data_IF_272140032650
#
_entry.id   IF_272140032650
#
_cell.length_a   1.000
_cell.length_b   1.000
_cell.length_c   1.000
_cell.angle_alpha   90.00
_cell.angle_beta   90.00
_cell.angle_gamma   90.00
#
_symmetry.space_group_name_H-M   'P 1'
#
loop_
_entity.id
_entity.type
_entity.pdbx_description
1 polymer ?
#
# COMPACT_ATOMS: atom_id res chain seq x y z
N UNK A 1 -5.07 8.61 -19.74
CA UNK A 1 -4.72 7.76 -18.75
C UNK A 1 -3.12 7.12 -18.65
N UNK A 2 -2.16 7.28 -17.75
CA UNK A 2 -0.77 6.72 -17.31
C UNK A 2 -1.04 5.37 -17.46
N UNK A 3 0.47 4.55 -17.76
CA UNK A 3 0.87 3.58 -17.26
C UNK A 3 0.42 3.36 -15.48
N UNK A 4 0.96 3.99 -14.54
CA UNK A 4 0.93 4.18 -13.38
C UNK A 4 -0.67 3.86 -13.32
N UNK A 5 -1.74 4.69 -13.63
CA UNK A 5 -2.81 4.08 -13.12
C UNK A 5 -4.31 3.21 -13.85
N UNK A 6 -3.01 2.20 -14.56
CA UNK A 6 -3.52 1.04 -14.77
C UNK A 6 -3.38 -0.37 -13.92
N UNK A 7 -2.41 0.06 -12.82
CA UNK A 7 -1.86 -0.61 -11.87
C UNK A 7 -1.82 -0.51 -10.99
N UNK A 8 -2.42 -2.25 -10.21
CA UNK A 8 -2.85 -1.81 -8.55
C UNK A 8 -1.51 -3.08 -8.30
N UNK A 9 -0.99 -2.30 -7.33
CA UNK A 9 -0.07 -3.33 -6.66
C UNK A 9 -0.94 -4.30 -5.21
N UNK A 10 -1.00 -5.05 -4.91
CA UNK A 10 -1.33 -5.92 -3.71
C UNK A 10 -0.18 -6.03 -2.81
N UNK A 11 -0.46 -5.15 -1.96
CA UNK A 11 0.35 -5.88 -0.50
C UNK A 11 0.57 -7.08 0.17
N UNK A 12 0.60 -7.97 -0.79
CA UNK A 12 1.08 -9.13 -0.26
C UNK A 12 2.00 -9.38 1.18
N UNK A 13 1.76 -9.12 2.19
CA UNK A 13 3.16 -9.11 3.19
C UNK A 13 1.99 -9.42 4.57
N UNK A 14 2.46 -9.71 5.66
CA UNK A 14 2.01 -10.58 6.48
C UNK A 14 1.94 -9.28 7.98
N UNK A 15 2.74 -8.60 7.98
CA UNK A 15 3.24 -6.91 9.01
C UNK A 15 3.24 -5.59 7.91
N UNK A 16 3.00 -4.57 8.73
CA UNK A 16 3.20 -3.36 8.75
C UNK A 16 4.79 -2.70 8.06
N UNK A 17 5.65 -3.23 8.25
CA UNK A 17 6.86 -3.17 7.97
C UNK A 17 7.01 -3.04 6.88
N UNK A 18 6.53 -4.39 6.23
CA UNK A 18 7.09 -4.86 4.88
C UNK A 18 6.23 -4.38 3.96
N UNK A 19 5.07 -3.83 4.51
CA UNK A 19 4.09 -3.29 3.64
C UNK A 19 4.26 -1.94 3.05
N UNK A 20 5.26 -1.09 4.44
CA UNK A 20 5.40 0.18 4.12
C UNK A 20 6.68 0.43 3.23
N UNK A 21 7.95 -0.71 3.46
CA UNK A 21 8.61 -0.28 2.46
C UNK A 21 8.34 -0.85 0.73
N UNK A 22 7.35 -1.58 0.32
CA UNK A 22 6.64 -1.39 -0.95
C UNK A 22 6.15 -0.40 -1.15
N UNK A 23 5.12 0.23 -0.10
CA UNK A 23 4.98 1.58 -0.40
C UNK A 23 5.66 2.49 -0.55
N UNK A 24 6.88 2.56 0.04
CA UNK A 24 7.93 4.01 -0.24
C UNK A 24 8.82 3.32 -1.38
N UNK A 25 8.55 2.32 -1.80
CA UNK A 25 9.36 1.81 -3.11
C UNK A 25 9.15 2.24 -4.46
N UNK A 26 7.48 2.02 -4.23
CA UNK A 26 6.97 2.02 -5.51
C UNK A 26 5.70 3.18 -5.62
N UNK A 27 5.90 4.21 -4.66
CA UNK A 27 5.16 5.73 -4.69
C UNK A 27 5.28 6.23 -5.85
N UNK A 28 4.12 6.80 -6.51
CA UNK A 28 3.97 7.43 -7.78
C UNK A 28 4.14 6.57 -8.83
N UNK A 29 4.79 5.41 -8.60
CA UNK A 29 4.68 4.64 -9.65
C UNK A 29 3.66 3.29 -10.04
N UNK A 30 2.49 3.33 -9.27
CA UNK A 30 1.45 2.72 -9.50
C UNK A 30 0.18 3.38 -9.03
N UNK A 31 -0.34 3.12 -8.93
CA UNK A 31 -1.86 3.81 -9.32
C UNK A 31 -2.99 3.82 -7.60
N UNK A 32 -2.90 2.74 -7.25
CA UNK A 32 -2.99 1.64 -6.49
C UNK A 32 -2.63 0.93 -5.20
N UNK A 33 -2.33 0.95 -3.92
CA UNK A 33 -1.46 0.24 -3.36
C UNK A 33 -3.31 -0.63 -2.38
N UNK A 34 -3.22 -1.80 -3.10
CA UNK A 34 -4.15 -3.11 -2.39
C UNK A 34 -3.86 -3.49 -0.41
N UNK A 35 -4.11 -2.78 0.14
CA UNK A 35 -4.48 -3.71 1.12
C UNK A 35 -5.30 -4.81 1.64
N UNK A 36 -4.86 -5.65 1.56
CA UNK A 36 -5.89 -6.99 2.11
C UNK A 36 -5.99 -7.22 3.32
N UNK A 37 -7.32 -7.99 3.47
CA UNK A 37 -8.01 -7.88 4.67
C UNK A 37 -7.36 -8.46 6.27
N UNK A 38 -6.17 -9.64 5.60
CA UNK A 38 -5.66 -10.35 6.90
C UNK A 38 -4.29 -8.85 7.41
N UNK A 39 -3.51 -8.68 6.65
CA UNK A 39 -2.63 -7.71 6.33
C UNK A 39 -3.49 -6.71 7.38
N UNK A 40 -5.19 -5.87 7.17
CA UNK A 40 -5.69 -5.06 7.58
C UNK A 40 -6.13 -5.36 9.20
N UNK A 41 -6.99 -6.44 9.39
CA UNK A 41 -7.26 -6.86 10.60
C UNK A 41 -6.02 -7.05 11.79
N UNK A 42 -4.52 -7.05 10.99
CA UNK A 42 -3.77 -7.68 12.00
C UNK A 42 -3.36 -5.86 12.47
N UNK A 43 -3.25 -5.18 11.29
CA UNK A 43 -2.25 -3.87 11.67
C UNK A 43 -3.32 -3.02 11.99
N UNK A 44 -4.55 -3.21 11.92
CA UNK A 44 -5.52 -1.73 11.86
C UNK A 44 -5.73 -1.18 10.64
N UNK A 45 -6.89 -0.10 11.16
CA UNK A 45 -6.64 1.31 10.11
C UNK A 45 -5.26 2.40 10.19
N UNK A 46 -4.62 2.01 11.48
CA UNK A 46 -2.89 2.83 11.79
C UNK A 46 -2.26 2.26 10.79
N UNK A 47 -2.52 1.48 9.78
CA UNK A 47 -1.45 1.15 8.44
C UNK A 47 -1.87 2.02 7.35
N UNK A 48 -3.42 2.01 7.23
CA UNK A 48 -4.14 2.61 6.21
C UNK A 48 -3.45 4.32 6.37
N UNK A 49 -3.51 4.60 7.60
CA UNK A 49 -3.08 5.99 7.82
C UNK A 49 -1.85 6.39 7.74
N UNK A 50 -0.56 5.76 7.86
CA UNK A 50 0.54 5.81 7.60
C UNK A 50 1.14 5.36 5.85
N UNK A 51 0.17 4.97 5.30
CA UNK A 51 0.14 5.10 3.76
C UNK A 51 -0.35 6.34 3.05
N UNK A 52 -1.15 6.28 3.39
CA UNK A 52 -2.16 7.78 3.47
C UNK A 52 -1.05 9.11 3.57
N UNK A 53 -0.74 9.33 4.81
CA UNK A 53 0.34 10.17 5.04
C UNK A 53 1.55 10.26 4.00
N UNK A 54 1.84 9.22 3.49
CA UNK A 54 2.64 9.37 2.22
C UNK A 54 2.21 9.74 0.59
N UNK A 55 1.38 10.01 0.90
CA UNK A 55 0.34 10.83 -0.58
C UNK A 55 0.11 9.71 -1.46
N UNK A 56 -0.33 8.59 -0.76
CA UNK A 56 -0.97 7.32 -1.69
C UNK A 56 -2.27 6.79 -0.99
#
# INVERSE_FOLDING_TARGET
MTGRERVIFALDVDNSADALKWVDKLSGEVGVFKVGLELFVSEGPALVEKIAGRGE
#
